data_IF_287014522790
#
_entry.id   IF_287014522790
#
_cell.length_a   1.000
_cell.length_b   1.000
_cell.length_c   1.000
_cell.angle_alpha   90.00
_cell.angle_beta   90.00
_cell.angle_gamma   90.00
#
_symmetry.space_group_name_H-M   'P 1'
#
loop_
_entity.id
_entity.type
_entity.pdbx_description
1 polymer ?
#
# COMPACT_ATOMS: atom_id res chain seq x y z
N UNK A 1 -7.78 16.46 7.88
CA UNK A 1 -6.48 16.25 7.15
C UNK A 1 -6.20 15.22 7.41
N UNK A 2 -6.01 13.83 7.10
CA UNK A 2 -5.35 12.58 7.52
C UNK A 2 -3.67 12.80 7.96
N UNK A 3 -3.80 12.81 8.85
CA UNK A 3 -1.53 12.51 9.13
C UNK A 3 -1.22 11.61 8.51
N UNK A 4 -1.85 11.02 7.84
CA UNK A 4 -1.19 9.61 7.03
C UNK A 4 -1.24 10.60 5.22
N UNK A 5 -1.26 11.43 4.78
CA UNK A 5 -1.09 12.02 3.58
C UNK A 5 0.48 11.53 3.26
N UNK A 6 1.06 10.77 2.67
CA UNK A 6 2.44 10.47 2.57
C UNK A 6 2.42 10.51 0.65
N UNK A 7 2.89 11.58 0.07
CA UNK A 7 3.42 11.28 -1.63
C UNK A 7 3.75 9.82 -1.83
N UNK A 8 3.60 9.76 -3.03
CA UNK A 8 3.96 8.37 -3.73
C UNK A 8 5.70 8.54 -3.02
N UNK A 9 6.56 9.07 -3.78
CA UNK A 9 7.98 9.21 -3.57
C UNK A 9 8.47 9.05 -2.09
N UNK A 10 7.31 9.80 -1.00
CA UNK A 10 7.80 9.66 0.57
C UNK A 10 7.24 8.23 0.84
N UNK A 11 5.93 7.55 0.52
CA UNK A 11 6.08 6.00 0.78
C UNK A 11 7.03 4.99 0.07
N UNK A 12 7.67 5.24 -1.25
CA UNK A 12 8.75 4.88 -1.96
C UNK A 12 10.06 4.78 -0.78
N UNK A 13 10.23 5.58 -0.21
CA UNK A 13 11.16 5.63 0.97
C UNK A 13 11.18 4.84 2.05
N UNK A 14 10.05 5.13 2.40
CA UNK A 14 9.32 4.06 3.64
C UNK A 14 9.30 2.48 3.11
N UNK A 15 8.94 2.22 2.03
CA UNK A 15 9.20 1.09 1.86
C UNK A 15 10.67 0.70 1.77
N UNK A 16 11.51 1.39 0.91
CA UNK A 16 12.86 0.69 0.92
C UNK A 16 13.32 0.61 2.20
N UNK A 17 12.54 1.35 3.44
CA UNK A 17 13.14 0.87 5.08
C UNK A 17 13.07 -0.74 5.29
N UNK A 18 12.13 -1.31 4.74
CA UNK A 18 11.07 -2.68 5.12
C UNK A 18 12.42 -3.80 4.24
N UNK A 19 13.18 -3.14 3.32
CA UNK A 19 14.48 -3.65 2.84
C UNK A 19 15.57 -3.94 3.50
N UNK A 20 15.42 -2.78 4.07
CA UNK A 20 17.25 -2.60 4.67
C UNK A 20 17.50 -0.90 4.51
N UNK A 21 18.62 -0.45 5.06
CA UNK A 21 18.77 0.90 4.90
C UNK A 21 18.92 1.27 3.64
N UNK A 22 18.15 2.68 2.90
CA UNK A 22 18.32 2.59 1.87
C UNK A 22 19.84 4.00 1.28
N UNK A 23 20.14 3.99 0.35
CA UNK A 23 21.09 4.54 -0.04
C UNK A 23 21.28 5.65 -0.03
N UNK A 24 20.25 6.16 -0.42
CA UNK A 24 19.88 7.83 -0.55
C UNK A 24 18.46 7.86 -0.35
N UNK A 25 18.54 9.03 1.03
CA UNK A 25 17.23 9.78 1.45
C UNK A 25 16.88 10.72 1.21
N UNK A 26 15.82 11.29 0.31
CA UNK A 26 15.90 13.06 0.87
C UNK A 26 15.54 13.58 2.09
N UNK A 27 16.10 14.32 2.72
CA UNK A 27 16.44 14.77 4.03
C UNK A 27 14.80 15.74 4.27
N UNK A 28 13.99 16.01 3.58
CA UNK A 28 12.86 16.41 3.37
C UNK A 28 11.68 14.88 3.46
N UNK A 29 11.53 14.01 3.10
CA UNK A 29 11.14 12.55 3.32
C UNK A 29 11.72 11.66 4.73
N UNK A 30 12.59 12.20 5.05
CA UNK A 30 13.03 11.20 6.23
C UNK A 30 12.36 12.15 7.48
N UNK A 31 12.66 13.49 7.23
CA UNK A 31 11.98 14.19 8.11
C UNK A 31 10.58 14.16 8.65
N UNK A 32 9.87 13.99 7.43
CA UNK A 32 8.10 13.40 7.37
C UNK A 32 8.35 12.36 7.67
N UNK A 33 9.08 11.24 7.84
CA UNK A 33 8.89 9.94 8.21
C UNK A 33 9.46 9.61 9.64
N UNK A 34 10.25 10.65 10.44
CA UNK A 34 10.07 10.56 11.67
C UNK A 34 8.76 11.20 12.16
N UNK A 35 8.59 12.53 11.30
CA UNK A 35 7.59 13.35 12.60
C UNK A 35 6.52 12.67 12.68
N UNK A 36 5.93 11.34 11.62
CA UNK A 36 5.13 10.23 11.76
C UNK A 36 5.40 9.20 12.42
N UNK A 37 6.43 9.13 13.31
CA UNK A 37 6.74 7.93 14.04
C UNK A 37 6.71 6.60 13.16
N UNK A 38 6.95 6.51 11.84
CA UNK A 38 7.04 5.47 10.39
C UNK A 38 8.47 4.65 10.71
N UNK A 39 9.70 5.59 10.82
CA UNK A 39 10.71 5.63 11.07
C UNK A 39 11.31 6.12 12.50
N UNK A 40 12.13 5.72 13.02
CA UNK A 40 13.14 5.89 14.56
C UNK A 40 14.37 5.82 14.49
N UNK A 41 15.39 6.75 14.74
CA UNK A 41 16.94 6.51 14.85
C UNK A 41 17.21 5.70 15.76
N UNK A 42 18.09 4.64 15.82
CA UNK A 42 18.60 3.90 16.47
C UNK A 42 19.76 4.01 16.61
N UNK A 43 20.72 3.13 17.24
CA UNK A 43 22.63 2.99 17.69
C UNK A 43 22.98 2.75 16.15
N UNK A 44 21.96 1.87 15.52
CA UNK A 44 22.35 1.30 13.92
C UNK A 44 22.02 1.84 13.12
N UNK A 45 21.74 3.36 13.05
CA UNK A 45 20.92 3.70 12.15
C UNK A 45 19.27 4.05 12.09
N UNK A 46 18.55 4.52 11.20
CA UNK A 46 17.39 4.50 10.72
C UNK A 46 16.60 3.53 10.72
N UNK A 47 15.30 2.96 11.51
CA UNK A 47 15.16 1.52 11.66
C UNK A 47 13.68 1.92 11.09
N UNK A 48 12.46 0.94 10.49
CA UNK A 48 11.27 1.11 10.60
C UNK A 48 10.24 0.95 11.73
N UNK A 49 9.70 1.55 12.08
CA UNK A 49 8.50 1.13 12.87
C UNK A 49 7.82 0.31 12.76
N UNK A 50 6.89 -0.21 13.95
CA UNK A 50 5.64 -1.28 13.52
C UNK A 50 4.39 -0.20 12.74
N UNK A 51 4.68 0.87 13.20
CA UNK A 51 3.64 1.93 12.28
C UNK A 51 3.76 2.22 11.43
N UNK A 52 5.20 2.50 10.85
CA UNK A 52 5.70 2.08 9.29
C UNK A 52 5.19 0.87 8.30
N UNK A 53 5.96 -0.04 9.51
CA UNK A 53 5.22 -1.26 8.09
C UNK A 53 4.06 -1.69 8.27
N UNK A 54 3.16 -1.06 8.92
CA UNK A 54 1.47 -1.98 8.79
C UNK A 54 1.06 -0.65 8.05
N UNK A 55 1.27 0.65 7.68
CA UNK A 55 1.36 1.47 6.94
C UNK A 55 1.57 1.04 4.90
N UNK A 56 2.94 -0.08 5.14
CA UNK A 56 3.14 -0.32 4.49
C UNK A 56 2.43 -1.59 3.54
N UNK A 57 2.30 -2.28 5.00
CA UNK A 57 1.61 -3.63 4.60
C UNK A 57 -0.01 -3.04 3.72
N UNK A 58 -0.70 -2.37 4.68
CA UNK A 58 -2.09 -1.93 4.57
C UNK A 58 -1.91 -0.94 3.00
N UNK A 59 -1.26 -0.08 2.79
CA UNK A 59 -1.23 0.33 1.08
C UNK A 59 -0.34 -1.24 -0.09
N UNK A 60 0.26 -1.70 0.23
CA UNK A 60 0.08 -2.77 -0.57
C UNK A 60 -1.25 -3.51 -0.45
N UNK A 61 -1.47 -3.91 0.26
CA UNK A 61 -3.56 -4.65 -0.01
C UNK A 61 -4.47 -3.98 -0.59
N UNK A 62 -4.52 -2.53 -0.17
CA UNK A 62 -5.24 -1.73 -0.92
C UNK A 62 -5.22 -1.86 -2.19
N UNK A 63 -4.38 -1.90 -2.93
CA UNK A 63 -3.65 -2.28 -3.93
C UNK A 63 -3.82 -3.58 -4.71
N UNK A 64 -3.73 -4.39 -3.41
CA UNK A 64 -3.91 -5.91 -4.27
C UNK A 64 -5.67 -6.29 -4.61
N UNK A 65 -6.15 -5.64 -3.02
CA UNK A 65 -7.29 -5.63 -3.54
C UNK A 65 -8.39 -5.24 -4.27
N UNK A 66 -8.08 -3.51 -4.73
CA UNK A 66 -8.35 -3.12 -6.21
C UNK A 66 -8.41 -3.92 -7.38
N UNK A 67 -7.09 -4.65 -7.71
CA UNK A 67 -6.58 -5.23 -8.79
C UNK A 67 -7.50 -6.52 -8.88
N UNK A 68 -7.84 -6.93 -7.50
CA UNK A 68 -8.75 -8.61 -7.37
C UNK A 68 -10.02 -7.16 -7.88
N UNK A 69 -10.59 -6.89 -7.49
CA UNK A 69 -11.72 -6.26 -7.71
C UNK A 69 -11.91 -6.35 -9.18
N UNK A 70 -11.36 -5.24 -9.74
CA UNK A 70 -11.23 -4.84 -11.62
C UNK A 70 -10.74 -5.97 -11.94
N UNK A 71 -10.28 -7.34 -12.02
CA UNK A 71 -9.86 -8.31 -12.59
C UNK A 71 -11.66 -9.35 -12.57
N UNK A 72 -12.76 -8.97 -11.22
CA UNK A 72 -13.83 -9.83 -11.10
C UNK A 72 -14.99 -9.05 -11.89
N UNK A 73 -14.96 -7.72 -12.22
CA UNK A 73 -15.35 -6.93 -12.79
C UNK A 73 -15.83 -7.62 -14.52
N UNK A 74 -14.48 -7.70 -14.76
CA UNK A 74 -14.29 -8.38 -16.21
C UNK A 74 -14.55 -9.98 -16.71
N UNK A 75 -14.51 -10.87 -15.09
CA UNK A 75 -15.19 -11.92 -15.47
C UNK A 75 -16.65 -12.89 -15.64
N UNK A 76 -17.45 -11.57 -15.09
CA UNK A 76 -19.02 -11.45 -15.06
C UNK A 76 -19.40 -10.57 -16.70
N UNK A 77 -19.68 -11.91 -17.56
CA UNK A 77 -20.35 -11.92 -18.44
C UNK A 77 -21.67 -11.51 -17.54
N UNK A 78 -22.80 -10.22 -17.86
CA UNK A 78 -24.00 -10.28 -17.35
C UNK A 78 -24.75 -11.39 -17.50
N UNK A 79 -25.12 -11.91 -16.53
CA UNK A 79 -25.99 -13.81 -16.24
C UNK A 79 -27.13 -13.47 -17.87
N UNK A 80 -26.30 -14.37 -18.64
CA UNK A 80 -27.55 -15.05 -19.67
C UNK A 80 -28.06 -15.95 -18.99
N UNK A 81 -29.63 -15.93 -18.72
CA UNK A 81 -30.55 -17.16 -18.02
C UNK A 81 -30.46 -17.68 -18.64
N UNK A 82 -30.59 -19.00 -18.37
CA UNK A 82 -31.28 -19.79 -18.96
C UNK A 82 -32.34 -19.85 -19.78
N UNK A 83 -32.63 -19.35 -20.99
CA UNK A 83 -33.78 -19.61 -21.45
C UNK A 83 -34.80 -20.89 -21.20
N UNK A 84 -35.37 -21.26 -19.84
CA UNK A 84 -36.01 -21.93 -19.92
C UNK A 84 -37.57 -21.79 -20.46
N UNK A 85 -37.62 -22.45 -21.84
CA UNK A 85 -38.75 -22.56 -22.79
C UNK A 85 -38.89 -23.97 -22.49
N UNK A 86 -39.29 -24.38 -21.34
CA UNK A 86 -40.07 -25.59 -21.39
C UNK A 86 -41.07 -25.93 -22.03
N UNK A 87 -40.71 -26.10 -23.10
CA UNK A 87 -41.23 -26.55 -24.38
C UNK A 87 -42.06 -28.61 -24.02
N UNK A 88 -43.15 -28.77 -24.50
CA UNK A 88 -44.53 -29.70 -23.99
C UNK A 88 -45.32 -29.97 -22.88
#
# INVERSE_FOLDING_TARGET
MSDDDLTQEEFATLAAFENGQPEHVEPDHFAKLLSLALVEQREGGPELTEAGLSLVRQRQKRQLDAELDAELEQTFPASDPPNVTRST
#
